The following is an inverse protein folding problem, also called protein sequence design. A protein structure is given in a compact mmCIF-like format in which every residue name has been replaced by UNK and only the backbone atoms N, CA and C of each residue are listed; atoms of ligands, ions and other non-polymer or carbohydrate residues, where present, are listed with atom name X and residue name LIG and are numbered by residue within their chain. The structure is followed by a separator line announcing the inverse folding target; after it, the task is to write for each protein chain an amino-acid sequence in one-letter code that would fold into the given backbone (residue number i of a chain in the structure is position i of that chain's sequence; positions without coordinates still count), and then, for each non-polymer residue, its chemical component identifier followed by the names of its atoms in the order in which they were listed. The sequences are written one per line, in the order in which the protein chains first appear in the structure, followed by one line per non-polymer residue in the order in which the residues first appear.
data_IF_914016656996
#
_entry.id   IF_914016656996
#
_cell.length_a   1.000
_cell.length_b   1.000
_cell.length_c   1.000
_cell.angle_alpha   90.00
_cell.angle_beta   90.00
_cell.angle_gamma   90.00
#
_symmetry.space_group_name_H-M   'P 1'
#
loop_
_entity.id
_entity.type
_entity.pdbx_description
1 polymer ?
#
# COMPACT_ATOMS: atom_id res chain seq x y z
N UNK A 1 0.22 10.77 -47.43
CA UNK A 1 -0.26 12.09 -47.20
C UNK A 1 -1.59 12.32 -46.39
N UNK A 2 -1.13 13.05 -44.95
CA UNK A 2 -2.15 13.58 -44.29
C UNK A 2 -0.78 13.47 -43.02
N UNK A 3 -0.37 13.82 -42.45
CA UNK A 3 0.44 14.07 -41.46
C UNK A 3 -0.88 14.33 -40.32
N UNK A 4 -0.70 13.59 -39.09
CA UNK A 4 -1.30 14.07 -37.69
C UNK A 4 -0.14 13.42 -36.64
N UNK A 5 1.06 14.78 -36.99
CA UNK A 5 2.07 14.85 -35.61
C UNK A 5 1.24 15.59 -34.87
N UNK A 6 0.83 15.42 -33.61
CA UNK A 6 0.25 15.62 -32.50
C UNK A 6 1.95 15.83 -31.58
N UNK A 7 2.56 16.37 -32.13
CA UNK A 7 3.88 16.91 -30.59
C UNK A 7 3.32 17.17 -29.72
N UNK A 8 3.40 16.54 -28.40
CA UNK A 8 3.28 16.90 -27.29
C UNK A 8 4.14 18.45 -27.27
N UNK A 9 3.74 19.69 -27.69
CA UNK A 9 5.01 20.84 -26.90
C UNK A 9 4.84 21.00 -25.96
N UNK A 10 5.98 20.14 -25.21
CA UNK A 10 6.50 20.37 -24.35
C UNK A 10 8.25 20.44 -24.51
N UNK A 11 9.29 20.79 -25.20
CA UNK A 11 10.46 20.52 -25.57
C UNK A 11 11.10 21.21 -24.54
N UNK A 12 11.82 20.10 -23.61
CA UNK A 12 12.43 20.56 -22.45
C UNK A 12 14.22 21.06 -23.21
N UNK A 13 13.56 21.61 -24.37
CA UNK A 13 14.99 22.16 -25.38
C UNK A 13 14.58 24.11 -25.78
N UNK A 14 13.53 24.40 -24.83
CA UNK A 14 13.30 25.65 -24.87
C UNK A 14 14.31 26.57 -24.53
N UNK A 15 15.22 27.19 -25.65
CA UNK A 15 15.82 28.05 -26.03
C UNK A 15 15.55 29.74 -26.32
N UNK A 16 14.95 29.98 -25.11
CA UNK A 16 14.15 32.05 -25.09
C UNK A 16 15.07 32.54 -23.97
N UNK A 17 15.70 34.01 -23.97
CA UNK A 17 15.87 34.10 -22.68
C UNK A 17 14.81 34.29 -21.88
N UNK A 18 15.20 33.60 -21.05
CA UNK A 18 14.75 33.71 -19.55
C UNK A 18 15.17 34.45 -18.49
N UNK A 19 14.07 34.85 -18.33
CA UNK A 19 13.70 36.06 -16.97
C UNK A 19 13.65 35.25 -15.81
N UNK A 20 13.52 36.06 -14.56
CA UNK A 20 13.59 35.93 -13.45
C UNK A 20 11.68 35.51 -13.21
N UNK A 21 11.43 34.51 -12.42
CA UNK A 21 9.85 34.37 -12.13
C UNK A 21 9.41 35.26 -12.08
N UNK A 22 8.21 35.81 -12.25
CA UNK A 22 7.18 36.74 -12.34
C UNK A 22 5.80 36.66 -12.20
N UNK A 23 5.39 37.02 -11.27
CA UNK A 23 3.77 37.05 -10.49
C UNK A 23 2.48 37.02 -11.77
N UNK A 24 3.08 37.42 -12.80
CA UNK A 24 2.31 37.72 -13.80
C UNK A 24 2.56 36.81 -15.47
N UNK A 25 3.84 35.90 -15.20
CA UNK A 25 4.01 35.04 -15.92
C UNK A 25 3.24 33.65 -16.16
N UNK A 26 3.45 33.05 -17.13
CA UNK A 26 2.91 31.62 -17.15
C UNK A 26 3.52 30.57 -16.60
N UNK A 27 3.05 29.71 -16.58
CA UNK A 27 3.42 28.25 -16.10
C UNK A 27 4.52 27.87 -16.93
N UNK A 28 4.17 28.16 -18.25
CA UNK A 28 5.46 27.97 -19.74
C UNK A 28 6.81 28.94 -19.03
N UNK A 29 6.45 30.21 -18.70
CA UNK A 29 7.75 30.82 -18.76
C UNK A 29 8.46 30.20 -17.39
N UNK A 30 8.00 30.29 -15.99
CA UNK A 30 8.30 29.72 -15.27
C UNK A 30 9.11 28.21 -15.84
N UNK A 31 8.52 27.53 -16.23
CA UNK A 31 9.48 26.00 -16.16
C UNK A 31 10.79 26.19 -17.42
N UNK A 32 10.56 27.42 -18.40
CA UNK A 32 11.40 27.81 -19.21
C UNK A 32 12.83 28.06 -18.46
N UNK A 33 12.53 28.73 -17.16
CA UNK A 33 13.45 29.52 -15.75
C UNK A 33 14.26 27.89 -15.22
N UNK A 34 12.82 27.45 -15.09
CA UNK A 34 13.80 26.20 -14.14
C UNK A 34 14.47 25.36 -14.58
N UNK A 35 13.96 25.06 -16.27
CA UNK A 35 15.16 24.19 -17.18
C UNK A 35 16.61 24.85 -17.68
N UNK A 36 16.86 26.04 -17.20
CA UNK A 36 17.77 26.73 -17.65
C UNK A 36 18.70 26.66 -16.29
N UNK A 37 17.84 26.56 -15.17
CA UNK A 37 19.28 26.87 -13.91
C UNK A 37 19.18 25.26 -13.35
N UNK A 38 18.32 23.82 -13.70
CA UNK A 38 19.04 23.10 -12.97
C UNK A 38 18.53 21.49 -14.68
N UNK A 39 18.00 21.85 -15.42
CA UNK A 39 18.18 21.15 -16.61
C UNK A 39 19.79 20.21 -17.06
N UNK A 40 20.66 21.08 -16.67
CA UNK A 40 22.20 20.40 -16.81
C UNK A 40 22.66 19.95 -15.34
N UNK A 41 21.84 19.98 -14.22
CA UNK A 41 22.22 19.62 -13.36
C UNK A 41 23.14 18.33 -13.29
N UNK A 42 24.25 18.15 -12.32
CA UNK A 42 25.13 16.86 -12.68
C UNK A 42 24.78 16.14 -11.06
N UNK A 43 24.32 14.88 -11.11
CA UNK A 43 23.92 13.93 -9.84
C UNK A 43 25.06 12.70 -10.33
N UNK A 44 25.22 12.53 -9.03
CA UNK A 44 26.19 11.15 -8.38
C UNK A 44 25.92 10.12 -8.56
N UNK A 45 24.54 10.12 -7.04
CA UNK A 45 24.02 9.22 -6.44
C UNK A 45 22.21 9.74 -6.43
N UNK A 46 21.52 8.46 -5.59
CA UNK A 46 20.08 8.87 -5.02
C UNK A 46 20.11 10.01 -3.96
N UNK A 47 21.22 9.98 -3.36
CA UNK A 47 21.56 11.28 -2.21
C UNK A 47 22.29 12.49 -2.71
N UNK A 48 22.23 12.41 -3.97
CA UNK A 48 22.70 13.81 -4.53
C UNK A 48 21.36 14.18 -5.58
N UNK A 49 20.57 13.41 -5.81
CA UNK A 49 19.31 13.62 -6.09
C UNK A 49 18.03 14.18 -5.15
N UNK A 50 18.22 14.09 -4.17
CA UNK A 50 17.19 14.61 -2.71
C UNK A 50 18.18 15.76 -2.52
N UNK A 51 19.59 15.66 -2.40
CA UNK A 51 19.90 17.33 -2.11
C UNK A 51 19.83 18.21 -3.25
N UNK A 52 19.59 17.66 -4.56
CA UNK A 52 19.13 18.55 -5.44
C UNK A 52 18.19 18.95 -5.56
N UNK A 53 16.90 18.62 -5.34
CA UNK A 53 15.51 18.40 -5.15
C UNK A 53 15.07 19.77 -3.49
N UNK A 54 16.25 19.17 -2.81
CA UNK A 54 15.14 20.14 -1.40
C UNK A 54 15.97 21.30 -1.79
N UNK A 55 17.03 21.54 -2.40
CA UNK A 55 17.96 23.07 -2.69
C UNK A 55 17.24 23.63 -4.06
N UNK A 56 17.12 22.99 -5.10
CA UNK A 56 16.17 23.76 -5.82
C UNK A 56 14.68 23.79 -5.33
N UNK A 57 14.19 23.61 -4.31
CA UNK A 57 12.81 23.62 -3.94
C UNK A 57 12.71 25.05 -3.44
N UNK A 58 14.02 25.16 -2.43
CA UNK A 58 13.76 26.58 -1.38
C UNK A 58 14.62 27.67 -2.20
N UNK A 59 15.02 27.22 -3.62
CA UNK A 59 15.97 28.40 -4.27
C UNK A 59 14.33 28.90 -5.44
N UNK A 60 14.19 28.01 -5.77
CA UNK A 60 12.61 28.37 -6.50
C UNK A 60 11.78 29.00 -5.63
N UNK A 61 11.34 28.77 -5.01
CA UNK A 61 10.28 29.63 -4.26
C UNK A 61 10.33 30.41 -3.07
N UNK A 62 11.63 30.72 -3.32
CA UNK A 62 12.11 32.50 -3.19
C UNK A 62 11.56 33.17 -3.84
N UNK A 63 11.53 33.19 -4.71
CA UNK A 63 11.28 34.52 -5.75
C UNK A 63 9.79 34.53 -5.85
N UNK A 64 8.71 33.71 -5.37
CA UNK A 64 7.59 34.00 -4.99
C UNK A 64 7.16 34.28 -3.43
N UNK A 65 8.28 34.63 -2.30
CA UNK A 65 8.11 35.08 -0.74
C UNK A 65 7.12 36.16 -0.93
N UNK A 66 6.93 36.86 -1.50
CA UNK A 66 6.06 38.56 -2.06
C UNK A 66 4.77 38.52 -2.85
N UNK A 67 4.75 37.18 -3.28
CA UNK A 67 3.89 37.36 -4.13
C UNK A 67 2.62 36.78 -3.75
N UNK A 68 1.59 37.74 -4.08
CA UNK A 68 -0.35 37.05 -3.44
C UNK A 68 -0.35 35.51 -3.43
N UNK A 69 -1.10 35.61 -2.52
CA UNK A 69 -1.01 33.94 -2.01
C UNK A 69 -1.39 32.66 -2.70
N UNK A 70 -2.41 33.22 -4.00
CA UNK A 70 -3.11 32.45 -4.26
C UNK A 70 -2.46 32.08 -5.72
N UNK A 71 -1.62 32.46 -6.25
CA UNK A 71 -0.79 32.42 -7.63
C UNK A 71 1.10 32.28 -7.06
N UNK A 72 1.20 32.13 -5.64
CA UNK A 72 2.13 31.67 -5.29
C UNK A 72 2.05 30.51 -5.05
N UNK A 73 0.74 29.99 -4.37
CA UNK A 73 0.13 28.53 -4.28
C UNK A 73 0.66 27.65 -5.60
N UNK A 74 -0.38 28.35 -6.96
CA UNK A 74 -0.30 27.63 -8.33
C UNK A 74 1.20 27.73 -8.20
N UNK A 75 2.06 28.78 -8.18
CA UNK A 75 3.74 28.40 -8.72
C UNK A 75 3.96 27.35 -7.66
N UNK A 76 3.88 27.41 -6.77
CA UNK A 76 4.41 26.43 -5.69
C UNK A 76 4.21 24.86 -6.40
N UNK A 77 3.13 24.56 -6.75
CA UNK A 77 2.50 23.63 -7.11
C UNK A 77 3.33 23.52 -8.42
N UNK A 78 4.11 23.91 -9.35
CA UNK A 78 4.65 23.86 -10.33
C UNK A 78 6.16 23.68 -10.22
N UNK A 79 6.43 24.17 -8.99
CA UNK A 79 8.04 24.18 -8.71
C UNK A 79 7.83 22.20 -8.40
N UNK A 80 6.75 21.82 -7.43
CA UNK A 80 6.57 20.37 -7.54
C UNK A 80 6.85 19.95 -8.36
N UNK A 81 5.95 20.06 -9.45
CA UNK A 81 5.51 18.99 -10.82
C UNK A 81 6.92 19.40 -11.66
N UNK A 82 7.16 20.19 -11.58
CA UNK A 82 8.72 20.38 -12.12
C UNK A 82 9.78 19.74 -11.64
N UNK A 83 10.31 19.87 -10.48
CA UNK A 83 10.98 19.07 -10.01
C UNK A 83 10.65 17.65 -9.83
N UNK A 84 10.03 17.13 -9.28
CA UNK A 84 9.38 15.54 -9.70
C UNK A 84 9.80 14.94 -10.90
N UNK A 85 9.31 15.94 -12.30
CA UNK A 85 9.86 15.44 -13.32
C UNK A 85 11.01 15.58 -13.28
N UNK A 86 12.06 16.18 -12.94
CA UNK A 86 13.17 16.68 -13.18
C UNK A 86 13.93 15.16 -12.72
N UNK A 87 13.18 14.55 -11.49
CA UNK A 87 14.34 13.77 -10.51
C UNK A 87 13.92 12.31 -11.45
N UNK A 88 12.96 12.33 -12.31
CA UNK A 88 12.07 10.75 -12.91
C UNK A 88 13.19 11.26 -14.17
N UNK A 89 13.24 12.48 -14.96
CA UNK A 89 14.92 11.97 -16.21
C UNK A 89 16.24 11.96 -15.10
N UNK A 90 16.15 12.05 -14.39
CA UNK A 90 17.74 12.04 -14.31
C UNK A 90 17.88 10.33 -13.46
N UNK A 91 16.57 10.22 -13.07
CA UNK A 91 17.02 8.31 -12.39
C UNK A 91 16.72 7.79 -14.18
N UNK A 92 15.82 7.81 -14.99
CA UNK A 92 16.05 7.37 -16.19
C UNK A 92 17.37 7.29 -16.86
N UNK A 93 17.98 8.50 -16.77
CA UNK A 93 19.68 8.86 -17.71
C UNK A 93 20.64 7.98 -16.75
N UNK A 94 20.45 7.49 -15.85
CA UNK A 94 20.86 6.63 -14.94
C UNK A 94 20.66 5.15 -15.01
N UNK A 95 19.44 4.80 -15.42
CA UNK A 95 19.28 3.22 -15.52
C UNK A 95 20.32 2.53 -15.55
N UNK A 96 20.30 1.49 -14.93
CA UNK A 96 21.46 0.34 -15.37
C UNK A 96 22.52 0.81 -14.59
N UNK A 97 23.01 1.86 -14.08
CA UNK A 97 24.48 1.87 -12.92
C UNK A 97 24.43 0.97 -12.00
N UNK A 98 24.49 -0.25 -11.72
CA UNK A 98 24.13 -0.90 -10.12
C UNK A 98 24.47 -0.06 -9.23
N UNK A 99 25.43 1.01 -8.76
CA UNK A 99 26.27 1.66 -7.95
C UNK A 99 25.23 2.60 -7.93
N UNK A 100 24.13 3.60 -8.06
CA UNK A 100 23.79 4.69 -8.57
C UNK A 100 22.48 3.99 -7.76
N UNK A 101 22.01 2.68 -7.82
CA UNK A 101 20.40 2.10 -6.99
C UNK A 101 20.72 1.93 -5.84
N UNK A 102 21.88 1.43 -4.75
CA UNK A 102 22.29 1.25 -3.75
C UNK A 102 21.67 2.35 -2.47
N UNK A 103 20.82 1.95 -1.82
CA UNK A 103 19.82 2.80 -0.97
C UNK A 103 18.74 3.69 -1.88
N UNK A 104 18.65 3.88 -3.44
CA UNK A 104 17.49 4.61 -3.91
C UNK A 104 16.45 4.77 -3.51
N UNK A 105 15.59 3.99 -3.47
CA UNK A 105 14.58 3.40 -2.86
C UNK A 105 13.93 4.64 -1.56
N UNK A 106 15.36 4.49 -0.56
CA UNK A 106 14.96 5.25 0.56
C UNK A 106 15.19 7.04 0.22
N UNK A 107 15.91 7.11 -0.51
CA UNK A 107 15.48 8.75 -1.04
C UNK A 107 14.99 8.90 -2.26
N UNK A 108 14.08 8.41 -2.80
CA UNK A 108 13.38 8.71 -3.59
C UNK A 108 12.17 8.72 -2.79
N UNK A 109 11.81 7.84 -1.80
CA UNK A 109 10.36 7.45 -1.07
C UNK A 109 10.38 9.24 -0.09
N UNK A 110 11.68 9.37 0.10
CA UNK A 110 12.04 11.03 0.73
C UNK A 110 11.32 11.95 -0.22
N UNK A 111 12.03 12.24 -1.37
CA UNK A 111 11.40 13.07 -2.71
C UNK A 111 9.70 12.82 -2.95
N UNK A 112 9.50 11.49 -2.91
CA UNK A 112 7.77 11.73 -2.85
C UNK A 112 7.05 12.44 -1.67
N UNK A 113 7.49 12.05 -0.71
CA UNK A 113 6.97 12.04 0.55
C UNK A 113 6.90 14.11 0.66
N UNK A 114 7.81 14.20 0.34
CA UNK A 114 7.99 15.68 0.48
C UNK A 114 6.94 16.70 -0.64
N UNK A 115 7.34 16.04 -2.32
CA UNK A 115 5.98 16.56 -2.84
C UNK A 115 4.69 16.55 -2.64
N UNK A 116 4.72 15.12 -2.31
CA UNK A 116 2.73 15.02 -1.69
C UNK A 116 2.64 16.27 -0.36
N UNK A 117 3.93 16.25 0.67
CA UNK A 117 3.42 16.94 1.83
C UNK A 117 3.14 18.63 1.07
N UNK A 118 4.49 19.11 0.41
CA UNK A 118 3.92 20.45 0.13
C UNK A 118 2.45 20.44 -0.71
N UNK A 119 2.18 19.68 -2.12
CA UNK A 119 1.20 19.93 -2.79
C UNK A 119 0.04 19.99 -1.82
N UNK A 120 0.12 18.72 -1.09
CA UNK A 120 -1.35 18.80 0.09
C UNK A 120 -1.25 19.98 1.07
N UNK A 121 -0.03 20.47 1.29
CA UNK A 121 -0.41 22.05 2.12
C UNK A 121 -0.79 22.89 1.64
N UNK A 122 -0.25 22.99 0.01
CA UNK A 122 -0.63 24.29 -1.04
C UNK A 122 -2.03 24.30 -0.88
N UNK A 123 -2.81 22.97 -1.55
CA UNK A 123 -4.25 22.52 -1.77
C UNK A 123 -5.07 22.70 -0.75
N UNK A 124 -4.51 22.65 0.51
CA UNK A 124 -5.71 22.98 1.79
C UNK A 124 -5.56 24.83 1.90
N UNK A 125 -4.22 25.04 1.72
CA UNK A 125 -4.42 26.62 1.63
C UNK A 125 -4.67 27.52 0.77
N UNK A 126 -5.00 27.22 -0.67
CA UNK A 126 -5.25 28.14 -1.71
C UNK A 126 -6.67 28.52 -1.61
N UNK A 127 -7.26 29.84 -1.72
CA UNK A 127 -8.35 30.11 -2.49
C UNK A 127 -8.56 29.73 -3.97
N UNK A 128 -9.15 28.96 -3.85
CA UNK A 128 -9.92 27.86 -5.01
C UNK A 128 -10.74 28.70 -5.80
N UNK A 129 -12.13 29.39 -5.27
CA UNK A 129 -12.58 30.12 -6.44
C UNK A 129 -11.87 31.16 -6.53
N UNK A 130 -10.79 31.81 -5.81
CA UNK A 130 -10.18 32.89 -6.61
C UNK A 130 -9.26 32.58 -7.71
N UNK A 131 -8.55 31.40 -7.65
CA UNK A 131 -7.61 30.84 -8.35
C UNK A 131 -8.36 30.42 -9.88
N UNK A 132 -9.28 29.77 -9.40
CA UNK A 132 -9.96 29.48 -10.70
C UNK A 132 -10.95 30.59 -11.76
N UNK A 133 -11.26 31.91 -10.92
CA UNK A 133 -11.44 33.08 -11.05
C UNK A 133 -10.63 34.28 -11.98
N UNK A 134 -9.21 33.94 -11.34
CA UNK A 134 -8.10 35.25 -11.85
C UNK A 134 -7.52 34.35 -12.62
N UNK A 135 -6.71 33.15 -12.17
CA UNK A 135 -5.70 32.21 -13.04
C UNK A 135 -6.39 31.10 -13.92
N UNK A 136 -7.39 31.02 -14.42
CA UNK A 136 -7.57 29.75 -15.32
C UNK A 136 -6.72 29.33 -16.13
N UNK A 137 -6.07 30.49 -17.03
CA UNK A 137 -5.14 30.06 -17.91
C UNK A 137 -3.90 28.90 -16.91
N UNK A 138 -3.71 29.39 -15.74
CA UNK A 138 -2.65 28.74 -15.46
C UNK A 138 -3.00 27.08 -15.10
N UNK A 139 -3.89 27.50 -14.54
CA UNK A 139 -4.72 26.00 -14.05
C UNK A 139 -5.10 24.94 -15.16
N UNK A 140 -5.37 25.56 -16.36
CA UNK A 140 -5.54 24.93 -17.46
C UNK A 140 -3.84 23.89 -17.93
N UNK A 141 -2.38 24.93 -17.76
CA UNK A 141 -1.06 24.57 -18.27
C UNK A 141 -1.02 23.65 -17.11
N UNK A 142 -1.83 23.58 -15.64
CA UNK A 142 -1.12 22.58 -14.96
C UNK A 142 -1.80 21.07 -15.23
N UNK A 143 -3.35 21.41 -15.33
CA UNK A 143 -4.29 20.12 -15.72
C UNK A 143 -3.52 19.70 -17.31
N UNK A 144 -3.17 20.33 -17.83
CA UNK A 144 -2.33 19.61 -19.78
C UNK A 144 -0.35 19.08 -18.85
N UNK A 145 -0.30 19.72 -18.02
CA UNK A 145 0.96 19.09 -17.73
C UNK A 145 1.04 17.98 -17.07
N UNK A 146 0.16 17.43 -15.81
CA UNK A 146 -0.31 16.70 -15.13
C UNK A 146 -0.51 15.06 -16.18
N UNK A 147 -1.60 15.75 -17.34
CA UNK A 147 -2.25 15.03 -18.16
C UNK A 147 -1.09 14.34 -19.13
N UNK A 148 -0.11 15.16 -19.36
CA UNK A 148 0.90 14.11 -20.34
C UNK A 148 1.91 13.43 -18.94
N UNK A 149 2.11 13.75 -18.09
CA UNK A 149 2.74 12.99 -17.47
C UNK A 149 2.47 11.86 -16.55
N UNK A 150 1.41 12.01 -16.31
CA UNK A 150 0.29 10.59 -16.17
C UNK A 150 0.28 9.58 -17.74
N UNK A 151 0.21 10.11 -18.40
CA UNK A 151 0.34 9.30 -19.58
C UNK A 151 1.74 8.95 -20.00
N UNK A 152 2.42 9.08 -19.51
CA UNK A 152 4.21 8.59 -19.68
C UNK A 152 4.52 7.46 -18.87
N UNK A 153 3.89 7.48 -17.24
CA UNK A 153 3.91 6.65 -16.33
C UNK A 153 3.77 4.91 -16.62
N UNK A 154 4.53 4.55 -16.42
CA UNK A 154 5.08 2.97 -16.92
C UNK A 154 4.22 2.24 -15.99
N UNK A 155 3.30 1.09 -16.54
CA UNK A 155 2.76 0.41 -15.22
C UNK A 155 3.81 -0.50 -14.71
N UNK A 156 3.98 -0.40 -13.59
CA UNK A 156 4.92 -1.06 -12.90
C UNK A 156 6.08 -0.88 -12.24
N UNK A 157 6.79 0.49 -12.55
CA UNK A 157 7.56 1.00 -11.55
C UNK A 157 7.04 1.78 -10.27
N UNK A 158 7.68 1.78 -8.87
CA UNK A 158 7.14 2.45 -7.87
C UNK A 158 5.98 3.31 -7.36
N UNK A 159 4.43 2.26 -7.81
CA UNK A 159 2.77 2.59 -7.51
C UNK A 159 3.05 4.31 -8.11
N UNK A 160 2.46 4.80 -9.33
CA UNK A 160 1.46 5.44 -9.59
C UNK A 160 1.47 6.73 -9.05
N UNK A 161 2.38 7.58 -8.70
CA UNK A 161 3.42 9.42 -8.04
C UNK A 161 2.47 9.81 -9.27
N UNK A 162 2.47 10.21 -10.62
CA UNK A 162 2.00 10.72 -10.90
C UNK A 162 0.50 10.76 -11.38
N UNK A 163 -0.34 9.15 -10.90
CA UNK A 163 -1.35 9.31 -10.88
C UNK A 163 -1.91 9.58 -9.10
N UNK A 164 -1.10 9.44 -8.12
CA UNK A 164 -1.45 10.01 -6.79
C UNK A 164 -1.36 12.07 -6.73
N UNK A 165 -0.14 12.37 -7.99
CA UNK A 165 -0.23 13.98 -7.93
C UNK A 165 -2.02 14.25 -8.98
N UNK A 166 -2.33 13.70 -9.54
CA UNK A 166 -3.10 13.99 -10.63
C UNK A 166 -4.32 14.24 -9.85
N UNK A 167 -4.62 12.60 -8.82
CA UNK A 167 -5.91 12.42 -8.12
C UNK A 167 -5.93 13.64 -6.85
N UNK A 168 -4.59 14.14 -6.00
CA UNK A 168 -4.94 15.01 -5.28
C UNK A 168 -4.85 16.50 -5.77
N UNK A 169 -4.58 16.68 -7.36
CA UNK A 169 -4.70 18.17 -7.78
C UNK A 169 -5.90 18.07 -8.40
N UNK A 170 -6.68 17.31 -8.87
CA UNK A 170 -8.14 16.59 -9.41
C UNK A 170 -8.88 16.74 -8.46
N UNK A 171 -9.06 16.51 -7.12
CA UNK A 171 -9.82 16.71 -6.16
C UNK A 171 -9.87 17.89 -4.96
N UNK A 172 -8.98 18.30 -5.30
CA UNK A 172 -8.32 19.61 -4.52
C UNK A 172 -8.53 20.79 -5.11
N UNK A 173 -7.89 21.24 -6.41
CA UNK A 173 -7.69 22.33 -7.06
C UNK A 173 -8.28 22.36 -8.70
N UNK A 174 -8.34 21.43 -9.53
CA UNK A 174 -8.76 21.37 -10.74
C UNK A 174 -9.94 20.99 -10.96
N UNK A 175 -11.10 20.91 -9.75
CA UNK A 175 -12.63 20.25 -10.06
C UNK A 175 -13.07 21.33 -10.68
N UNK A 176 -12.74 22.10 -11.56
CA UNK A 176 -14.02 23.00 -12.12
C UNK A 176 -14.57 22.55 -12.94
N UNK A 177 -16.27 22.44 -13.69
CA UNK A 177 -16.64 22.32 -14.58
C UNK A 177 -16.18 22.07 -15.94
N UNK A 178 -15.93 23.46 -16.39
CA UNK A 178 -15.01 23.36 -18.01
C UNK A 178 -14.02 22.39 -18.06
N UNK A 179 -12.37 22.62 -16.58
CA UNK A 179 -11.58 21.55 -16.77
C UNK A 179 -11.63 20.36 -16.96
N UNK A 180 -12.95 19.56 -16.00
CA UNK A 180 -13.69 18.42 -15.84
C UNK A 180 -14.07 17.94 -16.95
N UNK A 181 -14.60 18.81 -17.64
CA UNK A 181 -15.27 18.15 -18.86
C UNK A 181 -14.34 18.12 -20.06
N UNK A 182 -13.34 18.73 -20.66
CA UNK A 182 -12.11 19.12 -21.24
C UNK A 182 -11.01 17.92 -20.82
N UNK A 183 -11.22 17.82 -19.58
CA UNK A 183 -10.43 16.37 -19.40
C UNK A 183 -11.15 15.34 -19.77
N UNK A 184 -12.28 14.82 -19.31
CA UNK A 184 -12.85 14.00 -19.64
C UNK A 184 -13.38 13.39 -21.19
N UNK A 185 -13.34 14.54 -22.00
CA UNK A 185 -13.27 14.55 -23.68
C UNK A 185 -12.24 13.84 -23.88
N UNK A 186 -10.68 14.14 -23.50
CA UNK A 186 -9.49 13.94 -23.63
C UNK A 186 -9.34 12.55 -23.20
N UNK A 187 -10.01 11.93 -21.95
CA UNK A 187 -9.24 10.87 -21.64
C UNK A 187 -10.34 9.94 -22.18
N UNK A 188 -11.54 9.91 -22.48
CA UNK A 188 -12.01 9.20 -23.38
C UNK A 188 -12.03 8.45 -24.72
N UNK A 189 -11.30 9.19 -25.58
CA UNK A 189 -10.61 9.62 -26.87
C UNK A 189 -9.55 8.48 -26.91
N UNK A 190 -8.78 8.80 -25.95
CA UNK A 190 -7.67 7.72 -25.41
C UNK A 190 -8.29 6.41 -25.32
N UNK A 191 -9.26 6.18 -24.03
CA UNK A 191 -9.53 4.79 -23.80
C UNK A 191 -10.53 3.98 -24.80
N UNK A 192 -10.97 4.92 -26.07
CA UNK A 192 -10.98 4.40 -26.97
C UNK A 192 -10.38 4.36 -28.17
N UNK A 193 -8.91 4.60 -28.05
CA UNK A 193 -8.13 4.51 -29.22
C UNK A 193 -7.34 3.31 -29.35
N UNK A 194 -7.97 2.15 -30.00
CA UNK A 194 -6.93 1.12 -30.19
C UNK A 194 -5.66 1.04 -30.45
N UNK A 195 -5.37 1.78 -31.12
CA UNK A 195 -4.23 2.39 -31.99
C UNK A 195 -2.88 2.71 -31.08
N UNK A 196 -3.37 3.16 -29.45
CA UNK A 196 -2.35 3.27 -28.37
C UNK A 196 -1.58 2.58 -27.44
N UNK A 197 -0.57 3.05 -26.83
CA UNK A 197 0.12 2.24 -25.73
C UNK A 197 -0.85 2.06 -24.60
N UNK A 198 -0.60 0.36 -24.46
CA UNK A 198 -1.54 -0.15 -23.11
C UNK A 198 -0.89 0.76 -22.37
N UNK A 199 -0.11 1.19 -21.68
CA UNK A 199 0.22 2.18 -20.27
C UNK A 199 -0.84 3.83 -20.70
N UNK A 200 -0.86 4.39 -21.69
CA UNK A 200 -1.46 5.75 -21.91
C UNK A 200 -3.01 4.97 -21.77
N UNK A 201 -3.73 3.48 -22.31
CA UNK A 201 -4.99 3.41 -21.87
C UNK A 201 -5.55 3.05 -20.49
N UNK A 202 -4.67 1.92 -19.85
CA UNK A 202 -4.49 2.08 -18.57
C UNK A 202 -4.94 3.42 -17.75
N UNK A 203 -3.82 4.42 -17.73
CA UNK A 203 -3.56 5.18 -17.23
C UNK A 203 -4.94 6.19 -17.30
N UNK A 204 -5.59 6.41 -18.75
CA UNK A 204 -6.76 6.84 -18.75
C UNK A 204 -7.89 6.64 -18.06
N UNK A 205 -7.44 4.90 -18.02
CA UNK A 205 -8.74 4.20 -17.62
C UNK A 205 -9.17 4.80 -15.59
N UNK A 206 -7.74 4.61 -15.38
CA UNK A 206 -7.35 5.11 -13.72
C UNK A 206 -8.27 6.72 -13.48
N UNK A 207 -7.88 7.38 -14.28
CA UNK A 207 -8.00 8.92 -13.71
C UNK A 207 -9.62 9.12 -14.24
N UNK A 208 -10.33 8.38 -15.24
CA UNK A 208 -11.68 8.46 -15.65
C UNK A 208 -12.31 7.45 -14.27
N UNK A 209 -11.78 6.49 -13.82
CA UNK A 209 -12.26 6.06 -12.64
C UNK A 209 -12.12 6.99 -11.23
N UNK A 210 -11.28 7.65 -11.13
CA UNK A 210 -10.95 8.84 -10.57
C UNK A 210 -11.93 9.97 -10.26
N UNK A 211 -12.66 10.56 -11.35
CA UNK A 211 -14.05 11.14 -11.78
C UNK A 211 -15.01 10.61 -11.24
N UNK A 212 -15.28 9.37 -11.90
CA UNK A 212 -16.71 8.34 -11.67
C UNK A 212 -16.42 8.69 -9.72
N UNK A 213 -15.58 8.43 -9.26
CA UNK A 213 -15.43 8.16 -7.31
C UNK A 213 -15.64 9.78 -6.88
N UNK A 214 -15.06 10.47 -7.37
CA UNK A 214 -15.26 11.79 -7.30
C UNK A 214 -17.04 12.21 -7.27
N UNK A 215 -17.74 11.87 -8.40
CA UNK A 215 -18.95 12.15 -8.36
C UNK A 215 -20.07 10.93 -7.88
N UNK A 216 -19.23 10.21 -7.38
CA UNK A 216 -19.91 9.45 -6.34
C UNK A 216 -20.81 7.95 -7.13
N UNK A 217 -19.99 7.88 -8.81
CA UNK A 217 -20.31 7.10 -9.61
C UNK A 217 -19.39 5.64 -9.54
N UNK A 218 -19.45 4.86 -8.49
CA UNK A 218 -18.37 3.79 -8.11
C UNK A 218 -18.76 2.50 -8.65
N UNK A 219 -19.79 2.16 -9.06
CA UNK A 219 -20.30 0.81 -10.37
C UNK A 219 -19.45 1.17 -11.42
N UNK A 220 -19.53 2.85 -11.77
CA UNK A 220 -19.45 2.79 -13.12
C UNK A 220 -17.58 3.02 -13.25
N UNK A 221 -16.93 3.12 -12.16
CA UNK A 221 -15.07 3.24 -11.93
C UNK A 221 -15.03 1.60 -11.95
N UNK A 222 -15.64 0.50 -11.21
CA UNK A 222 -15.38 -0.61 -10.99
C UNK A 222 -15.43 -1.40 -12.48
N UNK A 223 -16.56 -1.01 -13.55
CA UNK A 223 -16.88 -1.44 -14.42
C UNK A 223 -15.98 -0.69 -15.34
N UNK A 224 -15.21 0.18 -15.58
CA UNK A 224 -13.94 0.94 -16.19
C UNK A 224 -12.69 -0.19 -15.78
N UNK A 225 -12.61 -0.41 -14.33
CA UNK A 225 -11.38 -0.78 -14.02
C UNK A 225 -11.16 -2.31 -14.53
N UNK A 226 -12.53 -2.97 -14.26
CA UNK A 226 -12.87 -4.42 -14.67
C UNK A 226 -12.20 -4.93 -16.10
N UNK A 227 -13.03 -3.67 -17.01
CA UNK A 227 -12.93 -3.65 -18.40
C UNK A 227 -11.44 -3.44 -19.27
N UNK A 228 -10.97 -2.20 -18.57
CA UNK A 228 -10.06 -1.54 -18.96
C UNK A 228 -8.56 -2.13 -18.41
N UNK A 229 -8.24 -2.12 -17.36
CA UNK A 229 -7.43 -3.25 -16.67
C UNK A 229 -6.90 -4.71 -16.65
N UNK A 230 -5.78 -4.89 -16.64
CA UNK A 230 -5.29 -6.25 -17.08
C UNK A 230 -5.24 -6.86 -15.33
N UNK A 231 -4.52 -5.99 -14.47
CA UNK A 231 -4.35 -6.53 -13.62
C UNK A 231 -4.92 -5.07 -12.47
N UNK A 232 -5.91 -5.66 -11.29
CA UNK A 232 -6.14 -4.50 -10.19
C UNK A 232 -5.46 -5.12 -9.32
N UNK A 233 -4.48 -4.00 -8.82
CA UNK A 233 -3.26 -3.58 -7.94
C UNK A 233 -4.39 -3.19 -6.51
N UNK A 234 -4.73 -3.61 -5.44
CA UNK A 234 -5.23 -3.51 -4.45
C UNK A 234 -4.56 -1.77 -3.53
N UNK A 235 -3.25 -1.88 -3.84
CA UNK A 235 -2.50 -0.86 -3.29
C UNK A 235 -3.49 0.37 -3.58
N UNK A 236 -4.04 0.82 -5.02
CA UNK A 236 -4.24 2.12 -5.83
C UNK A 236 -5.90 2.34 -4.96
N UNK A 237 -6.69 1.79 -4.82
CA UNK A 237 -8.02 1.98 -4.26
C UNK A 237 -7.74 2.20 -2.52
N UNK A 238 -7.02 2.01 -1.35
CA UNK A 238 -6.43 1.93 0.01
C UNK A 238 -6.73 3.84 0.33
N UNK A 239 -6.05 4.54 -0.68
CA UNK A 239 -6.72 5.95 -0.50
C UNK A 239 -8.08 6.07 -0.34
N UNK A 240 -8.80 5.51 -1.66
CA UNK A 240 -10.35 6.23 -1.03
C UNK A 240 -10.77 5.73 -0.32
N UNK A 241 -10.64 4.48 0.00
CA UNK A 241 -11.18 3.30 1.17
C UNK A 241 -11.05 4.59 2.56
N UNK A 242 -9.42 4.75 2.66
CA UNK A 242 -9.26 5.23 3.89
C UNK A 242 -9.62 6.91 3.80
N UNK A 243 -10.31 7.48 2.89
CA UNK A 243 -11.16 8.84 2.84
C UNK A 243 -12.95 8.59 3.38
N UNK A 244 -13.61 6.83 2.73
CA UNK A 244 -14.38 6.73 2.99
C UNK A 244 -15.21 6.62 4.49
N UNK A 245 -14.24 5.71 4.77
CA UNK A 245 -13.62 5.37 6.32
C UNK A 245 -13.63 6.83 7.39
N UNK A 246 -13.01 8.00 7.00
CA UNK A 246 -12.69 9.07 8.22
C UNK A 246 -13.78 10.01 7.35
N UNK A 247 -14.88 9.89 6.43
CA UNK A 247 -15.91 10.64 6.12
C UNK A 247 -17.18 9.66 6.93
N UNK A 248 -16.98 8.97 7.30
CA UNK A 248 -17.85 7.63 8.01
C UNK A 248 -19.32 7.38 6.63
N UNK A 249 -18.09 7.33 5.62
CA UNK A 249 -19.25 6.58 3.96
C UNK A 249 -19.05 4.85 4.33
N UNK A 250 -19.89 4.14 5.26
CA UNK A 250 -19.54 2.93 5.82
C UNK A 250 -20.27 2.06 4.60
N UNK A 251 -21.53 2.15 4.17
CA UNK A 251 -22.33 1.32 2.99
C UNK A 251 -21.04 1.79 2.24
N UNK A 252 -20.81 2.55 1.53
CA UNK A 252 -19.50 3.07 0.32
C UNK A 252 -18.20 1.83 0.67
N UNK A 253 -18.14 2.40 1.47
CA UNK A 253 -16.42 1.65 1.71
C UNK A 253 -16.58 0.07 2.10
N UNK A 254 -17.88 -0.45 2.37
CA UNK A 254 -18.54 -2.18 2.68
C UNK A 254 -18.21 -2.09 1.22
N UNK A 255 -18.60 -2.01 0.10
CA UNK A 255 -19.02 -1.77 -0.91
C UNK A 255 -18.04 -2.34 -1.65
N UNK A 256 -17.26 -1.23 -1.63
CA UNK A 256 -15.46 -1.25 -2.00
C UNK A 256 -14.95 -2.24 -1.45
N UNK A 257 -14.53 -2.56 -0.14
CA UNK A 257 -13.97 -3.65 0.27
C UNK A 257 -14.69 -5.38 -0.10
N UNK A 258 -15.95 -5.27 -0.51
CA UNK A 258 -16.40 -6.59 -1.59
C UNK A 258 -16.05 -6.52 -2.52
N UNK A 259 -15.84 -5.62 -3.13
CA UNK A 259 -15.48 -5.75 -4.92
C UNK A 259 -13.67 -5.55 -4.98
N UNK A 260 -13.35 -5.83 -3.96
CA UNK A 260 -11.42 -5.81 -3.97
C UNK A 260 -11.25 -7.08 -3.58
N UNK A 261 -12.18 -7.91 -2.42
CA UNK A 261 -11.87 -8.51 -1.65
C UNK A 261 -11.29 -10.16 -3.02
N UNK A 262 -11.41 -10.31 -4.08
CA UNK A 262 -10.83 -11.05 -5.33
C UNK A 262 -9.54 -10.82 -6.16
N UNK A 263 -9.27 -9.49 -5.72
CA UNK A 263 -8.11 -9.06 -6.26
C UNK A 263 -6.76 -9.04 -5.08
N UNK A 264 -7.31 -8.61 -3.23
CA UNK A 264 -6.98 -8.63 -2.40
C UNK A 264 -6.58 -10.57 -1.97
N UNK A 265 -7.39 -11.43 -2.40
CA UNK A 265 -6.93 -12.78 -2.51
C UNK A 265 -5.72 -12.90 -3.19
N UNK A 266 -5.46 -12.63 -4.64
CA UNK A 266 -3.94 -12.88 -5.44
C UNK A 266 -3.24 -12.66 -4.63
N UNK A 267 -2.86 -11.28 -3.72
CA UNK A 267 -1.90 -10.62 -3.32
C UNK A 267 -2.17 -10.35 -1.91
N UNK A 268 -2.84 -11.29 -0.94
CA UNK A 268 -2.82 -11.54 0.72
C UNK A 268 -2.10 -10.98 1.19
N UNK A 269 -0.89 -11.92 1.02
CA UNK A 269 0.72 -11.74 1.76
C UNK A 269 0.79 -9.74 1.92
N UNK A 270 0.47 -8.89 0.75
CA UNK A 270 0.90 -7.43 0.71
C UNK A 270 -0.30 -6.67 1.27
N UNK A 271 -1.24 -7.14 1.10
CA UNK A 271 -2.58 -6.31 1.02
C UNK A 271 -3.53 -6.27 2.35
N UNK A 272 -2.98 -7.52 3.04
CA UNK A 272 -4.27 -8.07 4.38
C UNK A 272 -3.99 -7.24 5.28
N UNK A 273 -2.96 -6.30 5.73
CA UNK A 273 -3.29 -5.89 7.43
C UNK A 273 -4.12 -4.41 6.91
N UNK A 274 -3.83 -3.68 5.74
CA UNK A 274 -4.66 -2.29 5.24
C UNK A 274 -6.18 -2.79 4.99
N UNK A 275 -5.91 -3.90 4.11
CA UNK A 275 -7.55 -4.26 3.84
C UNK A 275 -8.64 -4.67 5.53
N UNK A 276 -7.54 -5.71 6.05
CA UNK A 276 -8.64 -5.94 7.39
C UNK A 276 -8.97 -5.05 8.85
N UNK A 277 -7.84 -3.78 8.43
CA UNK A 277 -7.80 -2.86 9.31
C UNK A 277 -9.27 -2.24 8.88
N UNK A 278 -9.50 -1.95 7.60
CA UNK A 278 -10.47 -1.24 7.59
C UNK A 278 -12.23 -1.98 7.37
N UNK A 279 -11.79 -3.39 7.24
CA UNK A 279 -13.19 -3.98 7.73
C UNK A 279 -13.33 -3.86 8.98
N UNK A 280 -12.41 -3.82 10.20
CA UNK A 280 -12.34 -4.09 11.60
C UNK A 280 -12.77 -2.84 11.61
N UNK A 281 -12.75 -1.37 11.46
CA UNK A 281 -13.06 -0.24 11.41
C UNK A 281 -15.05 -0.11 11.07
N UNK A 282 -15.03 -0.98 9.51
CA UNK A 282 -16.48 -0.64 9.38
C UNK A 282 -16.81 -1.37 10.32
N UNK A 283 -16.45 -3.14 10.52
CA UNK A 283 -17.42 -3.74 11.51
C UNK A 283 -17.84 -3.25 13.33
N UNK A 284 -16.73 -2.19 13.39
CA UNK A 284 -16.99 -1.34 15.03
C UNK A 284 -18.19 -0.89 14.59
N UNK A 285 -18.21 0.22 13.65
CA UNK A 285 -18.94 0.82 14.04
C UNK A 285 -20.71 0.55 12.95
N UNK A 286 -21.02 -0.75 12.12
CA UNK A 286 -21.97 -0.99 11.95
C UNK A 286 -22.26 -2.10 12.95
N UNK A 287 -23.20 -2.43 13.50
CA UNK A 287 -23.98 -3.94 14.21
C UNK A 287 -24.25 -4.42 13.42
N UNK A 288 -23.99 -6.01 13.38
CA UNK A 288 -24.25 -7.00 11.98
C UNK A 288 -23.46 -7.35 11.38
N UNK A 289 -22.57 -6.90 10.88
CA UNK A 289 -21.11 -6.94 10.16
C UNK A 289 -20.22 -7.81 10.51
N UNK A 290 -20.29 -8.21 11.65
CA UNK A 290 -19.79 -9.70 12.06
C UNK A 290 -19.18 -10.72 11.13
N UNK A 291 -20.50 -11.55 10.94
CA UNK A 291 -20.25 -12.47 10.14
C UNK A 291 -19.37 -12.52 9.34
N UNK A 292 -19.92 -11.04 8.63
CA UNK A 292 -19.18 -10.58 7.12
C UNK A 292 -17.70 -10.72 7.23
N UNK A 293 -17.44 -10.29 8.45
CA UNK A 293 -15.76 -9.98 8.56
C UNK A 293 -15.24 -11.25 8.61
N UNK A 294 -15.99 -11.94 9.80
CA UNK A 294 -15.31 -13.09 9.95
C UNK A 294 -15.05 -13.87 8.70
N UNK A 295 -16.76 -13.86 7.60
CA UNK A 295 -16.14 -14.69 6.18
C UNK A 295 -14.98 -14.31 5.64
N UNK A 296 -15.17 -13.03 5.52
CA UNK A 296 -13.77 -12.20 4.76
C UNK A 296 -12.62 -12.62 5.52
N UNK A 297 -12.37 -13.10 6.26
CA UNK A 297 -11.06 -13.54 7.07
C UNK A 297 -10.98 -14.95 6.38
N UNK A 298 -11.98 -15.71 6.67
CA UNK A 298 -11.95 -17.21 6.62
C UNK A 298 -11.66 -17.19 5.08
N UNK A 299 -12.18 -16.61 4.34
CA UNK A 299 -11.47 -16.76 2.57
C UNK A 299 -10.76 -16.42 2.04
N UNK A 300 -9.91 -15.64 2.87
CA UNK A 300 -8.37 -15.39 2.76
C UNK A 300 -7.20 -15.70 3.54
N UNK A 301 -7.90 -16.79 4.40
CA UNK A 301 -6.63 -17.79 5.33
C UNK A 301 -5.37 -18.03 3.09
N UNK A 302 -4.31 -18.82 3.94
CA UNK A 302 -4.17 -18.38 4.91
C UNK A 302 -3.39 -16.84 5.49
N UNK A 303 -3.34 -15.77 4.44
CA UNK A 303 -2.78 -14.53 4.66
C UNK A 303 -3.22 -13.53 5.58
N UNK A 304 -5.10 -13.94 5.80
CA UNK A 304 -5.25 -13.18 6.69
C UNK A 304 -5.40 -14.11 8.33
N UNK A 305 -4.94 -14.75 8.56
CA UNK A 305 -4.05 -15.80 9.85
C UNK A 305 -4.39 -14.49 10.81
N UNK A 306 -3.13 -13.53 10.87
CA UNK A 306 -3.26 -13.14 12.35
C UNK A 306 -4.49 -12.05 12.52
N UNK A 307 -5.38 -11.73 11.89
CA UNK A 307 -6.37 -10.62 11.83
C UNK A 307 -7.22 -11.99 12.52
N UNK A 308 -7.18 -13.12 11.90
CA UNK A 308 -8.48 -13.99 12.37
C UNK A 308 -8.36 -14.71 13.60
N UNK A 309 -7.12 -14.88 13.74
CA UNK A 309 -6.58 -15.59 15.26
C UNK A 309 -6.90 -14.05 16.19
N UNK A 310 -6.69 -13.10 15.96
CA UNK A 310 -7.14 -11.82 17.04
C UNK A 310 -8.33 -11.96 17.49
N UNK A 311 -9.37 -11.66 16.32
CA UNK A 311 -10.38 -11.57 16.15
C UNK A 311 -11.13 -13.13 17.06
N UNK A 312 -10.70 -14.51 17.06
CA UNK A 312 -11.13 -15.54 17.32
C UNK A 312 -10.88 -15.28 19.31
N UNK A 313 -9.88 -14.88 19.44
CA UNK A 313 -9.58 -14.81 20.98
C UNK A 313 -10.47 -13.71 21.65
N UNK A 314 -10.67 -12.82 20.57
CA UNK A 314 -11.15 -11.58 21.43
C UNK A 314 -12.63 -11.95 21.48
N UNK A 315 -13.30 -12.85 20.68
CA UNK A 315 -14.63 -13.79 21.04
C UNK A 315 -14.44 -14.96 21.97
N UNK A 316 -13.33 -15.09 22.33
CA UNK A 316 -13.66 -16.17 23.21
C UNK A 316 -13.32 -17.40 22.87
N UNK A 317 -13.26 -17.32 21.66
CA UNK A 317 -13.37 -19.27 20.87
C UNK A 317 -12.41 -19.53 20.59
N UNK A 318 -11.58 -20.36 21.70
CA UNK A 318 -10.79 -21.02 21.81
C UNK A 318 -10.61 -21.98 21.29
N UNK A 319 -11.42 -22.88 21.05
CA UNK A 319 -11.43 -24.01 20.17
C UNK A 319 -11.23 -24.02 18.49
N UNK A 320 -12.03 -23.04 18.25
CA UNK A 320 -11.47 -22.79 16.63
C UNK A 320 -10.58 -21.58 16.67
N UNK A 321 -9.75 -20.91 17.47
CA UNK A 321 -8.76 -20.30 17.60
C UNK A 321 -7.56 -21.92 17.33
N UNK A 322 -7.81 -22.85 18.46
CA UNK A 322 -6.39 -24.11 18.21
C UNK A 322 -6.62 -24.55 16.94
N UNK A 323 -8.20 -25.27 16.26
CA UNK A 323 -8.16 -25.49 14.92
C UNK A 323 -7.79 -24.68 14.02
N UNK A 324 -7.86 -23.23 14.18
CA UNK A 324 -6.87 -22.38 12.85
C UNK A 324 -5.28 -22.75 13.18
N UNK A 325 -4.72 -22.74 14.36
CA UNK A 325 -3.33 -23.06 14.04
C UNK A 325 -2.69 -24.80 13.86
N UNK A 326 -3.66 -25.78 13.89
CA UNK A 326 -3.32 -26.72 13.53
C UNK A 326 -4.02 -26.56 11.91
N UNK A 327 -4.78 -26.06 11.43
CA UNK A 327 -4.87 -25.58 9.93
C UNK A 327 -4.19 -25.51 9.26
N UNK A 328 -3.04 -24.36 9.67
CA UNK A 328 -2.40 -23.79 9.14
C UNK A 328 -1.20 -24.09 9.94
N UNK A 329 -0.41 -25.65 9.86
CA UNK A 329 0.35 -26.49 10.36
C UNK A 329 1.24 -25.15 11.50
N UNK A 330 0.32 -24.40 12.24
CA UNK A 330 1.23 -23.29 12.89
C UNK A 330 1.87 -23.68 14.48
N UNK A 331 3.29 -23.98 14.53
CA UNK A 331 3.90 -24.68 16.16
C UNK A 331 3.41 -23.96 17.01
N UNK A 332 2.75 -24.37 18.35
CA UNK A 332 2.78 -23.63 19.66
C UNK A 332 4.54 -23.02 20.19
N UNK A 333 5.53 -22.96 19.57
CA UNK A 333 6.54 -22.48 19.89
C UNK A 333 6.99 -21.28 18.94
N UNK A 334 5.95 -20.87 17.99
CA UNK A 334 6.22 -19.67 16.81
C UNK A 334 4.80 -18.90 17.75
N UNK A 335 3.36 -19.36 18.05
CA UNK A 335 3.16 -18.57 18.98
C UNK A 335 3.40 -17.34 19.97
N UNK A 336 2.44 -16.26 19.87
CA UNK A 336 3.40 -15.37 21.04
C UNK A 336 2.93 -16.17 22.79
N UNK A 337 3.67 -15.79 23.29
CA UNK A 337 3.69 -16.12 24.42
C UNK A 337 2.18 -16.09 25.47
N UNK A 338 2.09 -14.82 25.07
CA UNK A 338 0.49 -14.22 26.26
C UNK A 338 -0.62 -15.02 24.93
N UNK A 339 -0.87 -14.83 24.24
CA UNK A 339 -1.56 -15.53 23.29
C UNK A 339 -2.14 -16.74 24.06
N UNK A 340 -1.05 -17.61 24.06
CA UNK A 340 -1.21 -19.00 24.72
C UNK A 340 -1.51 -18.86 26.08
N UNK A 341 -0.81 -18.15 27.10
CA UNK A 341 -0.86 -18.01 28.87
C UNK A 341 -2.80 -17.55 28.57
N UNK A 342 -3.13 -16.76 27.53
CA UNK A 342 -4.59 -16.25 27.72
C UNK A 342 -5.26 -17.52 27.31
N UNK A 343 -5.25 -18.84 26.51
CA UNK A 343 -5.73 -19.80 26.01
C UNK A 343 -6.10 -21.03 27.38
N UNK A 344 -4.62 -20.98 27.91
CA UNK A 344 -4.52 -21.73 29.33
C UNK A 344 -5.23 -21.45 29.92
N UNK A 345 -5.00 -20.29 30.48
CA UNK A 345 -6.26 -19.54 31.46
C UNK A 345 -7.73 -19.90 31.68
N UNK A 346 -8.36 -19.83 30.39
CA UNK A 346 -9.39 -19.83 29.68
C UNK A 346 -10.02 -20.96 29.31
N UNK A 347 -9.13 -21.64 28.66
CA UNK A 347 -9.61 -23.01 28.39
C UNK A 347 -8.67 -24.05 27.74
N UNK A 348 -7.86 -24.72 28.78
CA UNK A 348 -6.36 -25.54 28.63
C UNK A 348 -6.98 -26.50 28.12
N UNK A 349 -8.31 -27.22 27.78
CA UNK A 349 -8.45 -28.02 26.40
C UNK A 349 -8.34 -27.98 25.17
N UNK A 350 -8.66 -26.62 24.95
CA UNK A 350 -8.18 -26.13 23.45
C UNK A 350 -6.35 -26.54 22.85
N UNK A 351 -5.54 -26.51 24.18
CA UNK A 351 -3.92 -26.41 23.41
C UNK A 351 -3.70 -28.02 23.60
N UNK A 352 -4.64 -28.95 23.93
CA UNK A 352 -3.95 -30.43 24.06
C UNK A 352 -3.59 -30.91 23.03
N UNK A 353 -4.55 -30.58 21.67
CA UNK A 353 -4.29 -31.21 19.82
C UNK A 353 -3.44 -30.52 19.72
N UNK A 354 -3.33 -29.17 19.59
CA UNK A 354 -1.57 -28.68 19.39
C UNK A 354 -0.57 -29.25 19.86
N UNK A 355 -0.49 -29.15 20.94
CA UNK A 355 0.76 -29.68 21.49
C UNK A 355 1.06 -31.27 21.40
N UNK A 356 -0.15 -31.86 21.33
CA UNK A 356 -0.08 -33.39 20.74
C UNK A 356 0.61 -33.08 19.12
N UNK A 357 0.19 -32.45 18.37
CA UNK A 357 0.56 -32.46 16.66
C UNK A 357 1.60 -31.92 16.99
N UNK A 358 2.52 -30.76 17.62
CA UNK A 358 3.57 -30.50 17.34
C UNK A 358 4.62 -31.07 17.71
N UNK A 359 3.95 -31.58 18.74
CA UNK A 359 5.59 -32.76 19.76
C UNK A 359 5.88 -33.29 18.00
N UNK A 360 4.71 -34.55 17.82
CA UNK A 360 5.05 -35.30 16.74
C UNK A 360 5.61 -34.93 15.60
N UNK A 361 5.17 -33.84 14.91
CA UNK A 361 6.00 -32.92 14.12
C UNK A 361 7.58 -33.08 14.40
N UNK A 362 7.56 -32.40 15.54
CA UNK A 362 9.12 -32.28 15.66
C UNK A 362 9.75 -32.84 16.25
N UNK A 363 9.49 -34.33 16.73
CA UNK A 363 10.12 -35.94 16.38
C UNK A 363 10.18 -36.45 15.31
N UNK A 364 9.77 -35.84 14.10
CA UNK A 364 10.25 -36.26 12.49
C UNK A 364 11.43 -35.96 12.80
N UNK A 365 11.53 -34.41 12.45
CA UNK A 365 12.57 -33.72 12.21
C UNK A 365 14.47 -34.35 12.61
N UNK A 366 14.02 -35.15 13.81
CA UNK A 366 15.44 -36.21 14.24
C UNK A 366 16.72 -35.46 14.32
N UNK A 367 17.04 -34.68 14.40
CA UNK A 367 18.15 -34.02 15.77
C UNK A 367 17.77 -33.75 16.97
N UNK A 368 18.67 -33.36 18.10
CA UNK A 368 19.26 -33.58 18.80
C UNK A 368 18.00 -32.33 19.70
N UNK A 369 18.19 -31.35 18.81
CA UNK A 369 17.74 -29.53 19.32
C UNK A 369 16.41 -30.03 19.50
N UNK A 370 15.35 -30.33 18.17
CA UNK A 370 14.11 -30.76 18.07
C UNK A 370 13.88 -31.58 19.39
N UNK A 371 14.58 -32.47 19.78
CA UNK A 371 13.72 -33.25 20.77
C UNK A 371 14.06 -32.76 22.15
N UNK A 372 14.91 -31.38 22.31
CA UNK A 372 14.66 -30.74 23.42
C UNK A 372 13.53 -29.88 23.14
N UNK A 373 13.34 -29.35 22.25
CA UNK A 373 12.24 -28.48 22.28
C UNK A 373 11.02 -29.81 22.27
N UNK A 374 10.54 -30.83 21.73
CA UNK A 374 9.43 -31.56 22.23
C UNK A 374 9.24 -32.42 23.79
N UNK A 375 10.45 -32.33 24.24
CA UNK A 375 10.79 -32.63 25.79
C UNK A 375 9.90 -30.97 26.83
N UNK A 376 10.39 -29.79 26.01
CA UNK A 376 9.95 -28.46 27.01
C UNK A 376 8.41 -28.62 26.50
N UNK A 377 7.89 -29.17 25.09
CA UNK A 377 6.24 -28.98 25.17
C UNK A 377 5.40 -30.01 25.72
N UNK A 378 6.20 -31.27 25.88
CA UNK A 378 5.50 -32.53 26.47
C UNK A 378 5.61 -32.12 28.19
N UNK A 379 6.43 -31.35 28.52
CA UNK A 379 6.30 -30.89 30.05
C UNK A 379 4.71 -30.20 30.02
N UNK A 380 4.60 -29.10 29.04
CA UNK A 380 3.46 -28.03 28.97
C UNK A 380 2.43 -28.90 28.89
N UNK A 381 2.10 -29.98 27.96
CA UNK A 381 1.39 -30.76 27.49
C UNK A 381 1.17 -31.75 29.11
N UNK A 382 1.81 -32.25 30.08
CA UNK A 382 2.01 -32.92 31.13
C UNK A 382 1.22 -31.54 32.04
N UNK A 383 1.65 -30.45 31.99
CA UNK A 383 0.54 -29.59 33.28
C UNK A 383 -0.54 -29.22 32.46
N UNK A 384 -1.09 -29.44 31.09
CA UNK A 384 -2.37 -29.13 30.80
C UNK A 384 -2.91 -30.41 31.06
N UNK A 385 -2.54 -31.52 30.68
CA UNK A 385 -3.14 -32.72 31.45
C UNK A 385 -3.42 -32.71 33.07
N UNK A 386 -2.64 -32.44 33.36
CA UNK A 386 -2.29 -32.17 35.62
C UNK A 386 -3.61 -31.22 35.91
N UNK A 387 -3.78 -30.27 35.04
CA UNK A 387 -4.98 -28.83 35.12
C UNK A 387 -6.22 -29.52 34.65
N UNK A 388 -6.74 -30.39 34.26
CA UNK A 388 -7.75 -30.87 34.00
C UNK A 388 -8.19 -32.31 34.79
N UNK A 389 -7.04 -32.53 35.48
CA UNK A 389 -7.32 -33.77 36.32
C UNK A 389 -7.41 -34.88 35.77
N UNK A 390 -6.55 -35.30 34.51
CA UNK A 390 -6.35 -36.25 33.50
C UNK A 390 -4.53 -36.43 33.58
N UNK A 391 -4.16 -36.86 34.77
CA UNK A 391 -2.85 -37.18 34.41
C UNK A 391 -2.48 -38.89 33.83
N UNK A 392 -3.33 -39.48 34.44
CA UNK A 392 -3.41 -40.88 34.18
C UNK A 392 -3.70 -41.23 32.33
N UNK A 393 -4.00 -39.77 31.89
CA UNK A 393 -4.46 -40.27 29.99
C UNK A 393 -2.70 -39.81 29.69
N UNK A 394 -2.08 -38.32 30.36
CA UNK A 394 -1.17 -37.97 29.73
C UNK A 394 -0.05 -39.12 30.14
N UNK A 395 -0.18 -40.05 31.13
CA UNK A 395 0.79 -41.61 31.44
C UNK A 395 0.36 -42.52 30.08
N UNK A 396 -0.64 -42.65 30.09
CA UNK A 396 -0.93 -43.29 29.41
C UNK A 396 -0.38 -43.18 27.36
N UNK A 397 -0.38 -41.98 27.23
CA UNK A 397 0.09 -41.20 26.12
C UNK A 397 1.63 -41.02 26.28
N UNK A 398 2.44 -41.16 27.04
CA UNK A 398 4.01 -40.57 27.45
C UNK A 398 4.78 -42.27 26.75
N UNK A 399 3.92 -43.25 27.59
CA UNK A 399 4.17 -44.67 27.64
C UNK A 399 4.26 -44.93 25.83
N UNK A 400 3.28 -45.27 25.48
CA UNK A 400 3.12 -45.29 23.76
C UNK A 400 4.13 -44.25 23.16
N UNK A 401 4.11 -42.93 23.11
CA UNK A 401 5.02 -42.33 22.64
C UNK A 401 6.67 -42.63 22.78
N UNK A 402 6.85 -43.13 24.01
CA UNK A 402 8.34 -43.17 24.33
C UNK A 402 8.21 -45.12 23.78
N UNK A 403 7.39 -45.61 22.87
CA UNK A 403 7.37 -47.35 22.78
C UNK A 403 7.66 -46.74 21.59
N UNK A 404 6.70 -45.68 20.21
CA UNK A 404 6.99 -45.55 19.17
C UNK A 404 8.74 -45.26 18.57
N UNK A 405 8.91 -44.35 19.62
CA UNK A 405 10.42 -43.73 19.58
C UNK A 405 11.53 -44.31 20.22
N UNK A 406 11.42 -45.72 20.65
CA UNK A 406 12.29 -46.49 21.59
C UNK A 406 13.88 -46.27 20.94
N UNK A 407 13.63 -46.33 19.79
CA UNK A 407 15.03 -46.62 18.72
C UNK A 407 15.74 -45.18 18.54
N UNK A 408 15.12 -44.08 18.99
CA UNK A 408 15.46 -42.91 18.95
C UNK A 408 16.27 -42.02 20.39
N UNK A 409 17.50 -42.82 20.62
CA UNK A 409 18.58 -43.13 21.95
C UNK A 409 18.91 -40.94 22.23
N UNK A 410 18.88 -40.46 21.30
CA UNK A 410 19.04 -38.79 21.70
C UNK A 410 17.85 -38.77 22.50
N UNK A 411 16.62 -39.23 21.99
CA UNK A 411 15.20 -38.26 22.54
C UNK A 411 15.23 -39.21 23.59
N UNK A 412 15.58 -40.31 23.81
CA UNK A 412 15.44 -41.24 25.13
C UNK A 412 16.49 -40.61 26.55
N UNK A 413 17.59 -39.84 25.84
CA UNK A 413 18.68 -39.25 26.47
C UNK A 413 17.76 -37.73 27.74
N UNK A 414 17.22 -37.02 26.28
CA UNK A 414 16.62 -35.95 26.64
C UNK A 414 15.32 -35.77 27.46
N UNK A 415 14.30 -37.01 27.30
CA UNK A 415 13.51 -37.61 28.04
C UNK A 415 13.88 -37.33 29.68
N UNK A 416 15.14 -38.32 29.89
CA UNK A 416 15.85 -38.79 31.34
C UNK A 416 15.55 -37.28 31.91
N UNK A 417 16.68 -36.83 31.16
CA UNK A 417 16.95 -35.36 31.72
C UNK A 417 15.75 -34.41 32.03
N UNK A 418 14.57 -34.54 31.10
CA UNK A 418 13.60 -34.45 31.53
C UNK A 418 12.81 -34.15 32.77
N UNK A 419 13.27 -35.62 33.14
CA UNK A 419 12.03 -35.76 34.05
C UNK A 419 10.99 -36.84 33.69
N UNK A 420 11.01 -37.12 32.57
CA UNK A 420 9.73 -37.46 32.29
C UNK A 420 9.57 -39.05 31.81
N UNK A 421 11.05 -39.60 32.04
CA UNK A 421 11.29 -41.26 31.99
C UNK A 421 11.84 -41.06 33.67
N UNK A 422 10.82 -41.90 34.54
CA UNK A 422 11.27 -42.49 35.79
C UNK A 422 12.58 -43.49 35.76
#
# INVERSE_FOLDING_TARGET
MHELDAKPQFDLTARGPASTPKETGTCAEWIIYFDKQYANAKVYNAFSVEELYMRAWRQLNQFADDWELTIRGIYDIQVVLYLTQLCDALVDAKSGMYDFFYNAGYFFSKITKHSHEQLTTVIRNIDIEHAQRKYPEHLKEIAAYVAVQVSKEVAGDSRGKWFEISKLLWSGLLYDKQLVADELIRLRKIAGDRGRSKTEHEAAVMVLAHFDILSGEDENAWDRVLTGLDVIDPGDWFGYLRSFEKDEQWDRLLKWLRWLGPAIRKEVIYHAVEYFDLWEEAAASSPGLEEEYRKAMVELLPGSYLNYSRFLLEKEEYQVWADLMLLLSISPLHIDSNELKMVEKADVRALLPLYHYAIEEILQAKNRESYKQAVKLLKKLAAAYKKLKQTSRFEVYLVQLIKQYARYRAFQEELRKGKLLL
#
